data_IF_500980763599
#
_entry.id   IF_500980763599
#
_cell.length_a   1.000
_cell.length_b   1.000
_cell.length_c   1.000
_cell.angle_alpha   90.00
_cell.angle_beta   90.00
_cell.angle_gamma   90.00
#
_symmetry.space_group_name_H-M   'P 1'
#
loop_
_entity.id
_entity.type
_entity.pdbx_description
1 polymer ?
#
# COMPACT_ATOMS: atom_id res chain seq x y z
N UNK A 1 2.50 9.23 9.77
CA UNK A 1 1.34 8.14 9.40
C UNK A 1 1.02 8.60 7.97
N UNK A 2 1.15 7.61 6.94
CA UNK A 2 0.58 8.05 5.73
C UNK A 2 -0.22 6.98 5.42
N UNK A 3 -1.16 7.68 4.77
CA UNK A 3 -2.24 6.85 4.44
C UNK A 3 -2.67 6.66 2.62
N UNK A 4 -3.21 5.36 2.51
CA UNK A 4 -3.20 5.22 1.30
C UNK A 4 -4.98 4.48 1.60
N UNK A 5 -6.00 5.64 0.96
CA UNK A 5 -6.94 5.00 1.37
C UNK A 5 -7.67 4.31 0.10
N UNK A 6 -9.13 3.65 -0.38
CA UNK A 6 -9.93 3.03 -0.76
C UNK A 6 -9.92 4.02 -2.13
N UNK A 7 -10.03 3.76 -3.35
CA UNK A 7 -10.10 4.73 -4.35
C UNK A 7 -9.33 5.76 -4.81
N UNK A 8 -7.88 4.94 -4.38
CA UNK A 8 -6.52 6.00 -4.62
C UNK A 8 -6.72 7.39 -4.57
N UNK A 9 -7.40 8.35 -4.30
CA UNK A 9 -7.50 9.87 -4.06
C UNK A 9 -6.43 10.66 -4.64
N UNK A 10 -6.08 10.29 -5.71
CA UNK A 10 -5.03 11.10 -6.14
C UNK A 10 -5.67 12.25 -6.65
N UNK A 11 -5.04 13.66 -7.03
CA UNK A 11 -5.29 14.68 -7.42
C UNK A 11 -4.92 14.61 -9.55
N UNK A 12 -6.56 14.77 -9.44
CA UNK A 12 -6.43 14.33 -11.15
C UNK A 12 -5.87 15.63 -12.00
N UNK A 13 -5.56 16.81 -11.80
CA UNK A 13 -5.41 17.83 -12.21
C UNK A 13 -3.81 18.31 -11.99
N UNK A 14 -3.03 17.46 -11.16
CA UNK A 14 -2.05 17.58 -11.20
C UNK A 14 -1.46 16.47 -11.95
N UNK A 15 0.05 16.95 -11.96
CA UNK A 15 1.23 15.76 -12.94
C UNK A 15 1.87 14.92 -11.93
N UNK A 16 1.83 13.80 -12.29
CA UNK A 16 2.81 12.53 -11.21
C UNK A 16 3.69 13.66 -10.05
N UNK A 17 4.71 14.09 -11.04
CA UNK A 17 5.78 15.47 -9.85
C UNK A 17 4.89 15.87 -8.62
N UNK A 18 3.93 16.90 -9.39
CA UNK A 18 2.88 17.95 -8.58
C UNK A 18 2.49 16.99 -7.39
N UNK A 19 1.29 15.59 -7.45
CA UNK A 19 0.91 15.05 -6.48
C UNK A 19 1.84 14.16 -5.54
N UNK A 20 3.12 13.99 -6.46
CA UNK A 20 4.25 13.29 -5.31
C UNK A 20 5.15 14.72 -4.35
N UNK A 21 4.57 15.79 -4.56
CA UNK A 21 5.11 16.88 -3.77
C UNK A 21 3.85 17.62 -3.02
N UNK A 22 2.89 17.75 -3.58
CA UNK A 22 2.02 18.46 -3.01
C UNK A 22 1.26 18.39 -1.21
N UNK A 23 2.13 16.78 -1.07
CA UNK A 23 1.95 16.19 0.52
C UNK A 23 3.45 15.96 1.38
N UNK A 24 4.45 16.34 0.41
CA UNK A 24 5.63 15.76 0.94
C UNK A 24 6.10 16.97 2.09
N UNK A 25 6.56 15.83 3.43
CA UNK A 25 6.80 16.09 4.82
C UNK A 25 7.91 15.54 5.23
N UNK A 26 8.98 15.77 5.84
CA UNK A 26 9.71 15.04 6.52
C UNK A 26 9.31 15.87 8.11
N UNK A 27 8.42 15.72 8.92
CA UNK A 27 8.80 16.09 9.93
C UNK A 27 8.87 15.21 11.34
N UNK A 28 9.67 13.73 11.17
CA UNK A 28 10.73 13.18 12.27
C UNK A 28 11.94 13.48 11.75
N UNK A 29 12.20 14.50 10.68
CA UNK A 29 13.95 14.64 10.61
C UNK A 29 14.56 13.17 9.93
N UNK A 30 13.80 12.59 9.26
CA UNK A 30 14.75 11.16 8.90
C UNK A 30 15.46 11.56 8.35
N UNK A 31 16.92 10.50 8.61
CA UNK A 31 17.88 10.81 7.82
C UNK A 31 18.34 10.54 6.61
N UNK A 32 17.25 9.19 6.18
CA UNK A 32 17.52 8.87 4.93
C UNK A 32 15.53 9.18 4.55
N UNK A 33 15.58 10.42 4.30
CA UNK A 33 13.89 10.58 3.54
C UNK A 33 13.22 9.98 2.32
N UNK A 34 12.36 9.58 2.16
CA UNK A 34 11.60 9.54 0.95
C UNK A 34 11.77 10.87 -0.25
N UNK A 35 12.90 10.73 -1.67
CA UNK A 35 12.43 11.45 -2.48
C UNK A 35 11.86 11.03 -3.73
N UNK A 36 12.11 12.16 -4.67
CA UNK A 36 10.99 12.09 -5.99
C UNK A 36 12.21 10.63 -6.29
N UNK A 37 12.86 10.77 -6.88
CA UNK A 37 14.18 9.65 -6.90
C UNK A 37 13.69 8.10 -6.50
N UNK A 38 14.02 8.05 -4.93
CA UNK A 38 13.39 7.15 -4.55
C UNK A 38 11.62 6.49 -4.97
N UNK A 39 10.80 7.42 -4.92
CA UNK A 39 9.54 6.77 -5.55
C UNK A 39 10.07 6.16 -7.48
N UNK A 40 10.35 7.06 -7.51
CA UNK A 40 10.63 7.16 -8.67
C UNK A 40 11.44 5.37 -9.48
N UNK A 41 12.59 5.28 -8.22
CA UNK A 41 13.11 3.88 -8.31
C UNK A 41 12.19 2.80 -7.93
N UNK A 42 11.65 2.88 -6.98
CA UNK A 42 10.62 2.12 -6.59
C UNK A 42 9.55 1.89 -7.81
N UNK A 43 8.92 3.07 -8.35
CA UNK A 43 7.69 3.19 -9.39
C UNK A 43 8.60 3.60 -10.88
N UNK A 44 9.25 2.57 -11.70
CA UNK A 44 9.69 3.47 -13.11
C UNK A 44 8.59 3.55 -14.04
N UNK A 45 7.52 3.19 -14.01
CA UNK A 45 6.65 3.44 -14.67
C UNK A 45 5.92 5.00 -14.21
N UNK A 46 5.60 5.31 -13.33
CA UNK A 46 5.44 6.54 -12.85
C UNK A 46 6.66 7.89 -13.47
N UNK A 47 7.75 7.77 -13.33
CA UNK A 47 8.65 8.35 -14.10
C UNK A 47 8.73 8.52 -15.48
N UNK A 48 8.49 7.55 -16.21
CA UNK A 48 7.88 7.14 -17.72
C UNK A 48 6.78 8.18 -17.68
N UNK A 49 5.60 8.30 -17.09
CA UNK A 49 4.55 9.32 -16.70
C UNK A 49 4.71 11.08 -16.30
N UNK A 50 6.02 11.18 -15.67
CA UNK A 50 6.56 12.27 -14.99
C UNK A 50 5.58 13.36 -14.73
N UNK A 51 5.19 13.90 -16.02
CA UNK A 51 4.69 14.99 -16.59
C UNK A 51 2.74 14.49 -16.99
N UNK A 52 2.52 13.48 -16.81
CA UNK A 52 1.35 13.15 -17.24
C UNK A 52 0.26 13.17 -15.82
N UNK A 53 -0.92 14.07 -16.49
CA UNK A 53 -1.60 14.43 -15.18
C UNK A 53 -2.44 12.70 -14.84
N UNK A 54 -2.79 13.34 -13.28
CA UNK A 54 -3.48 11.86 -12.81
C UNK A 54 -4.40 11.64 -13.11
N UNK A 55 -5.66 12.08 -13.94
CA UNK A 55 -6.25 11.20 -15.14
C UNK A 55 -5.91 10.78 -16.27
N UNK A 56 -4.77 10.84 -16.48
CA UNK A 56 -4.18 10.46 -17.92
C UNK A 56 -3.60 8.86 -17.25
N UNK A 57 -3.21 8.39 -16.18
CA UNK A 57 -2.85 7.52 -15.18
C UNK A 57 -3.58 6.20 -15.64
N UNK A 58 -3.12 5.10 -15.98
CA UNK A 58 -4.13 3.74 -15.72
C UNK A 58 -4.26 3.43 -13.97
N UNK A 59 -5.49 2.84 -13.80
CA UNK A 59 -5.74 2.45 -12.56
C UNK A 59 -4.50 2.08 -11.53
N UNK A 60 -3.29 0.73 -11.87
CA UNK A 60 -2.43 0.67 -11.35
C UNK A 60 -1.29 1.59 -11.30
N UNK A 61 -1.23 2.71 -12.39
CA UNK A 61 -0.13 3.99 -12.39
C UNK A 61 -0.79 4.71 -11.19
N UNK A 62 -2.23 5.22 -11.03
CA UNK A 62 -3.02 5.68 -10.41
C UNK A 62 -2.33 5.15 -8.80
N UNK A 63 -2.21 3.88 -8.40
CA UNK A 63 -2.01 3.40 -7.24
C UNK A 63 -1.05 2.93 -6.63
N UNK A 64 0.24 3.74 -7.51
CA UNK A 64 1.72 3.34 -7.32
C UNK A 64 1.80 4.91 -7.48
N UNK A 65 1.00 6.00 -7.70
CA UNK A 65 1.07 7.54 -7.15
C UNK A 65 0.47 7.61 -5.64
N UNK A 66 -0.61 6.87 -5.66
CA UNK A 66 -1.40 7.21 -4.43
C UNK A 66 -0.40 6.42 -2.88
N UNK A 67 0.33 5.20 -2.88
CA UNK A 67 1.57 4.74 -2.51
C UNK A 67 2.63 5.88 -2.67
N UNK A 68 3.43 6.37 -3.53
CA UNK A 68 4.69 7.25 -3.22
C UNK A 68 4.07 8.52 -2.43
N UNK A 69 2.86 8.96 -2.70
CA UNK A 69 2.55 9.88 -2.36
C UNK A 69 2.45 9.91 -0.65
N UNK A 70 2.07 8.61 -0.20
CA UNK A 70 2.01 8.35 1.28
C UNK A 70 3.33 8.22 1.35
N UNK A 71 4.24 7.79 0.71
CA UNK A 71 5.88 7.23 1.27
C UNK A 71 6.59 9.26 1.48
N UNK A 72 6.10 9.42 0.41
CA UNK A 72 6.94 10.96 0.56
C UNK A 72 6.47 11.87 1.40
N UNK A 73 5.42 11.61 2.50
CA UNK A 73 4.85 12.12 3.67
C UNK A 73 6.01 11.62 4.96
N UNK A 74 7.18 10.93 4.69
CA UNK A 74 8.30 10.08 5.08
C UNK A 74 7.73 9.23 6.51
N UNK A 75 6.38 8.80 6.39
CA UNK A 75 5.61 8.01 7.87
C UNK A 75 6.36 6.98 8.50
N UNK A 76 5.95 7.21 9.74
CA UNK A 76 6.45 5.77 10.74
C UNK A 76 5.67 4.59 10.37
N UNK A 77 4.34 4.93 10.01
CA UNK A 77 3.41 3.89 9.79
C UNK A 77 2.56 3.77 8.21
N UNK A 78 2.64 3.71 7.46
CA UNK A 78 1.96 3.12 5.97
C UNK A 78 0.66 2.26 6.46
N UNK A 79 -0.39 3.11 5.84
CA UNK A 79 -1.81 2.36 6.04
C UNK A 79 -2.35 1.99 4.94
N UNK A 80 -2.78 1.18 3.91
CA UNK A 80 -3.37 0.59 2.74
C UNK A 80 -4.48 0.27 3.45
N UNK A 81 -5.37 0.86 2.09
CA UNK A 81 -7.00 0.40 2.64
C UNK A 81 -7.50 -0.27 1.44
N UNK A 82 -7.56 -1.27 1.25
CA UNK A 82 -7.97 -2.18 -0.14
C UNK A 82 -6.93 -1.86 -1.43
N UNK A 83 -6.00 -1.63 -0.73
CA UNK A 83 -4.47 -1.14 -1.89
C UNK A 83 -4.53 -1.97 -3.24
N UNK A 84 -5.17 -3.09 -3.86
CA UNK A 84 -5.34 -3.81 -5.03
C UNK A 84 -5.93 -4.02 -5.63
N UNK A 85 -7.45 -3.47 -4.76
CA UNK A 85 -8.86 -3.89 -5.35
C UNK A 85 -9.29 -3.19 -6.77
N UNK A 86 -9.31 -4.11 -7.91
CA UNK A 86 -9.87 -3.99 -9.09
C UNK A 86 -8.36 -3.28 -10.17
N UNK A 87 -7.50 -3.98 -9.77
CA UNK A 87 -6.01 -3.99 -10.26
C UNK A 87 -6.15 -5.19 -11.08
N UNK A 88 -5.18 -5.11 -12.23
CA UNK A 88 -4.79 -6.50 -13.00
C UNK A 88 -3.92 -7.20 -12.22
N UNK A 89 -3.74 -8.42 -12.73
CA UNK A 89 -2.54 -9.64 -12.01
C UNK A 89 -1.37 -8.84 -11.73
N UNK A 90 -0.80 -8.78 -12.70
CA UNK A 90 0.82 -8.51 -12.89
C UNK A 90 0.90 -7.11 -11.75
N UNK A 91 -0.16 -5.88 -12.09
CA UNK A 91 0.15 -4.44 -11.01
C UNK A 91 -0.08 -5.01 -9.66
N UNK A 92 -1.21 -6.30 -9.18
CA UNK A 92 -0.73 -6.73 -8.49
C UNK A 92 -0.01 -6.88 -7.58
N UNK A 93 0.66 -8.04 -8.09
CA UNK A 93 1.72 -8.32 -8.06
C UNK A 93 3.17 -7.73 -7.66
N UNK A 94 3.26 -6.79 -8.00
CA UNK A 94 4.18 -5.21 -8.35
C UNK A 94 3.82 -4.65 -7.07
N UNK A 95 2.76 -4.10 -6.67
CA UNK A 95 2.67 -3.61 -5.35
C UNK A 95 2.63 -4.57 -4.26
N UNK A 96 2.34 -6.20 -4.06
CA UNK A 96 3.01 -7.07 -3.05
C UNK A 96 4.59 -7.18 -2.52
N UNK A 97 4.97 -6.67 -3.78
CA UNK A 97 6.75 -6.98 -3.96
C UNK A 97 7.26 -5.94 -3.23
N UNK A 98 6.64 -4.14 -3.49
CA UNK A 98 6.97 -3.01 -3.04
C UNK A 98 6.60 -3.44 -1.70
N UNK A 99 5.52 -3.60 -1.19
CA UNK A 99 5.45 -3.73 0.15
C UNK A 99 6.16 -4.65 0.89
N UNK A 100 6.58 -5.57 0.32
CA UNK A 100 7.74 -6.44 1.05
C UNK A 100 9.21 -5.74 0.95
N UNK A 101 9.34 -5.55 -0.11
CA UNK A 101 10.94 -4.54 0.03
C UNK A 101 10.69 -3.55 1.28
N UNK A 102 9.22 -2.51 0.85
CA UNK A 102 9.35 -1.67 2.13
C UNK A 102 9.49 -2.44 3.86
N UNK A 103 8.62 -3.28 4.20
CA UNK A 103 9.11 -4.17 5.50
C UNK A 103 10.27 -4.59 5.63
N UNK A 104 11.14 -4.98 4.74
CA UNK A 104 12.31 -5.46 4.38
C UNK A 104 13.45 -4.20 4.89
N UNK A 105 12.94 -2.88 4.28
CA UNK A 105 14.14 -1.99 4.93
C UNK A 105 13.49 -1.35 6.35
N UNK A 106 12.31 -1.60 6.84
CA UNK A 106 12.10 -1.54 8.31
C UNK A 106 10.29 -0.62 8.77
N UNK A 107 10.19 -0.42 7.34
CA UNK A 107 8.42 0.72 7.21
C UNK A 107 7.50 -0.48 7.59
N UNK A 108 6.82 -0.06 9.02
CA UNK A 108 5.69 -0.79 9.30
C UNK A 108 4.90 0.08 8.91
N UNK A 109 3.73 -1.33 8.12
CA UNK A 109 2.85 -1.12 7.07
C UNK A 109 1.45 -2.07 7.89
N UNK A 110 0.70 -1.57 7.88
CA UNK A 110 -0.85 -1.63 8.21
C UNK A 110 -1.73 -2.04 6.82
N UNK A 111 -2.20 -3.11 6.62
CA UNK A 111 -2.28 -3.75 5.31
C UNK A 111 -4.22 -4.40 5.59
N UNK A 112 -5.07 -3.53 4.76
CA UNK A 112 -6.81 -4.45 4.95
C UNK A 112 -6.89 -4.05 3.45
N UNK A 113 -6.63 -5.88 3.35
CA UNK A 113 -7.25 -6.32 2.33
C UNK A 113 -7.86 -7.67 1.98
N UNK A 114 -8.42 -8.27 1.10
CA UNK A 114 -9.00 -9.85 1.27
C UNK A 114 -8.31 -10.54 0.67
N UNK A 115 -7.07 -10.42 -0.13
CA UNK A 115 -6.32 -11.34 -0.43
C UNK A 115 -5.81 -11.85 0.42
N UNK A 116 -6.32 -12.84 1.08
CA UNK A 116 -4.83 -13.57 2.84
C UNK A 116 -4.27 -14.44 1.98
N UNK A 117 -4.06 -14.65 0.64
CA UNK A 117 -2.26 -15.52 0.22
C UNK A 117 -1.30 -14.26 -0.12
N UNK A 118 -1.81 -13.51 -0.22
CA UNK A 118 -0.52 -12.71 -0.12
C UNK A 118 -0.63 -11.69 1.07
N UNK A 119 -1.62 -11.56 2.09
CA UNK A 119 -1.47 -11.34 3.28
C UNK A 119 -0.17 -12.41 4.35
N UNK A 120 -0.84 -13.50 4.23
CA UNK A 120 0.24 -14.38 5.10
C UNK A 120 1.92 -14.51 4.40
N UNK A 121 1.95 -14.00 3.32
CA UNK A 121 3.38 -14.09 3.24
C UNK A 121 3.39 -12.46 3.36
N UNK A 122 2.81 -11.34 3.74
CA UNK A 122 3.48 -10.06 3.58
C UNK A 122 3.61 -9.98 5.34
N UNK A 123 2.40 -10.12 6.09
CA UNK A 123 2.40 -9.55 7.29
C UNK A 123 3.04 -10.46 8.26
N UNK A 124 3.03 -9.84 9.29
CA UNK A 124 3.73 -10.95 10.57
C UNK A 124 2.45 -11.55 11.31
N UNK A 125 1.28 -10.52 11.26
CA UNK A 125 0.57 -10.81 12.33
C UNK A 125 -1.36 -10.26 11.84
N UNK A 126 -2.06 -10.81 12.28
CA UNK A 126 -3.27 -10.84 11.30
C UNK A 126 -4.37 -10.59 12.56
N UNK A 127 -5.11 -9.67 12.32
CA UNK A 127 -6.37 -9.11 12.70
C UNK A 127 -7.26 -9.86 11.86
N UNK A 128 -9.04 -10.40 12.18
CA UNK A 128 -9.95 -10.58 11.70
C UNK A 128 -11.02 -9.39 12.65
N UNK A 129 -11.70 -8.19 11.35
CA UNK A 129 -12.58 -7.49 12.47
C UNK A 129 -14.00 -8.32 11.96
N UNK A 130 -14.91 -8.18 12.43
CA UNK A 130 -16.45 -8.08 12.15
C UNK A 130 -16.97 -7.50 12.89
N UNK A 131 -17.95 -6.30 12.40
CA UNK A 131 -19.05 -5.28 12.98
C UNK A 131 -18.02 -4.68 14.12
N UNK A 132 -17.31 -3.83 13.75
CA UNK A 132 -16.13 -2.96 14.41
C UNK A 132 -15.26 -3.72 15.84
N UNK A 133 -15.60 -5.09 15.66
CA UNK A 133 -14.62 -5.87 16.92
C UNK A 133 -13.74 -6.99 16.25
N UNK A 134 -12.73 -6.90 17.15
CA UNK A 134 -11.93 -7.96 16.73
C UNK A 134 -12.07 -9.26 16.90
N UNK A 135 -12.57 -10.13 16.14
CA UNK A 135 -12.88 -11.47 16.24
C UNK A 135 -12.12 -12.40 16.23
N UNK A 136 -10.76 -12.54 15.88
CA UNK A 136 -9.60 -13.30 15.89
C UNK A 136 -8.37 -12.59 15.72
N UNK A 137 -7.19 -13.04 16.20
CA UNK A 137 -5.99 -12.55 16.17
C UNK A 137 -4.68 -13.52 16.06
N UNK A 138 -3.98 -13.66 15.25
CA UNK A 138 -2.52 -14.62 15.25
C UNK A 138 -1.71 -14.22 14.25
N UNK A 139 -0.80 -14.96 14.39
CA UNK A 139 0.66 -15.21 13.42
C UNK A 139 -0.28 -15.66 11.56
N UNK A 140 0.73 -15.81 10.70
CA UNK A 140 0.11 -16.24 9.25
C UNK A 140 0.64 -17.82 9.34
N UNK A 141 1.26 -18.56 10.54
CA UNK A 141 1.03 -20.02 10.62
C UNK A 141 -0.16 -20.49 11.08
N UNK A 142 -1.03 -19.71 12.15
CA UNK A 142 -2.35 -19.71 13.20
C UNK A 142 -3.02 -19.98 12.08
N UNK A 143 -3.24 -18.42 11.15
CA UNK A 143 -4.34 -18.22 10.15
C UNK A 143 -4.65 -19.32 8.92
N UNK A 144 -3.04 -19.78 8.79
CA UNK A 144 -3.45 -20.61 7.45
C UNK A 144 -3.73 -22.16 8.44
N UNK A 145 -3.91 -22.44 9.67
CA UNK A 145 -4.06 -24.03 10.23
C UNK A 145 -4.86 -23.99 10.54
N UNK A 146 -6.02 -22.87 10.94
CA UNK A 146 -7.46 -22.04 11.25
C UNK A 146 -8.40 -22.74 10.33
N UNK A 147 -8.92 -23.68 9.22
CA UNK A 147 -9.79 -23.76 8.74
C UNK A 147 -10.98 -23.38 8.59
N UNK A 148 -11.49 -23.53 10.64
CA UNK A 148 -12.99 -23.03 10.69
C UNK A 148 -13.06 -21.61 11.00
N UNK A 149 -11.92 -20.44 11.38
CA UNK A 149 -11.94 -19.22 11.00
C UNK A 149 -12.06 -18.48 9.74
N UNK A 150 -11.33 -19.37 9.35
CA UNK A 150 -11.44 -19.25 7.20
C UNK A 150 -12.64 -19.34 6.97
N UNK A 151 -13.25 -20.41 6.93
CA UNK A 151 -14.39 -20.48 6.16
C UNK A 151 -15.65 -19.57 7.33
N UNK A 152 -15.69 -19.33 8.47
CA UNK A 152 -16.39 -18.48 9.05
C UNK A 152 -16.73 -17.18 8.69
N UNK A 153 -15.51 -16.59 8.30
CA UNK A 153 -15.07 -15.13 8.40
C UNK A 153 -14.36 -14.37 7.07
N UNK A 154 -13.88 -15.07 6.34
CA UNK A 154 -13.62 -15.09 5.15
C UNK A 154 -13.61 -15.53 3.89
N UNK A 155 -14.46 -16.70 4.33
CA UNK A 155 -15.31 -17.18 2.97
C UNK A 155 -14.45 -18.69 2.00
N UNK A 156 -13.38 -18.82 2.83
CA UNK A 156 -12.74 -19.28 2.14
C UNK A 156 -12.70 -20.80 2.39
#
# INVERSE_FOLDING_TARGET
>A
MGLVPEGRQIFPNLNVIENLVATSANRFKNKNPWTLDRVFNLFPSLLERAKNMGNQLSGGEQQMLAIGRALMTNPRLLILDEATEGLAPLVKMEIWECLNGLKTSGQSILVVDKNIEALTHLANRHYIMEKGKIVWSGDSPALIADKEIQHRYLGI
#
